data_IF_059244506797
#
_entry.id   IF_059244506797
#
_cell.length_a   1.000
_cell.length_b   1.000
_cell.length_c   1.000
_cell.angle_alpha   90.00
_cell.angle_beta   90.00
_cell.angle_gamma   90.00
#
_symmetry.space_group_name_H-M   'P 1'
#
loop_
_entity.id
_entity.type
_entity.pdbx_description
1 polymer ?
#
# COMPACT_ATOMS: atom_id res chain seq x y z
N UNK A 1 -7.25 24.69 -6.81
CA UNK A 1 -7.25 23.39 -6.46
C UNK A 1 -8.14 23.16 -5.02
N UNK A 2 -9.13 22.14 -4.92
CA UNK A 2 -9.01 22.28 -3.42
C UNK A 2 -8.64 21.13 -3.40
N UNK A 3 -7.90 20.96 -2.03
CA UNK A 3 -7.61 19.71 -1.65
C UNK A 3 -8.06 18.31 -1.14
N UNK A 4 -7.83 17.06 -1.47
CA UNK A 4 -8.77 16.49 -1.25
C UNK A 4 -8.32 15.45 -0.28
N UNK A 5 -7.51 15.89 0.41
CA UNK A 5 -7.05 15.55 1.54
C UNK A 5 -6.97 15.97 2.51
N UNK A 6 -7.83 16.90 3.10
CA UNK A 6 -8.22 18.34 4.47
C UNK A 6 -7.65 17.78 5.22
N UNK A 7 -7.39 16.06 5.68
CA UNK A 7 -7.43 15.96 6.91
C UNK A 7 -5.72 15.94 7.13
N UNK A 8 -4.69 16.63 6.45
CA UNK A 8 -3.41 16.53 6.26
C UNK A 8 -2.98 18.12 6.29
N UNK A 9 -1.89 18.39 7.28
CA UNK A 9 -1.63 19.58 7.30
C UNK A 9 -1.30 19.98 6.13
N UNK A 10 -1.20 21.19 5.95
CA UNK A 10 -0.40 21.55 4.28
C UNK A 10 1.61 21.43 4.65
N UNK A 11 2.42 21.52 3.59
CA UNK A 11 3.50 20.95 3.60
C UNK A 11 3.47 19.40 4.30
N UNK A 12 2.66 18.64 3.82
CA UNK A 12 2.64 17.31 3.99
C UNK A 12 3.72 16.47 2.99
N UNK A 13 4.88 15.11 3.46
CA UNK A 13 5.30 14.34 2.89
C UNK A 13 4.65 13.49 2.72
N UNK A 14 4.60 12.79 1.95
CA UNK A 14 3.92 10.97 0.96
C UNK A 14 5.03 10.28 0.41
N UNK A 15 4.97 9.34 0.87
CA UNK A 15 5.55 7.94 0.27
C UNK A 15 4.71 7.08 -0.03
N UNK A 16 4.87 6.87 -1.49
CA UNK A 16 4.40 5.72 -2.42
C UNK A 16 5.35 4.85 -2.65
N UNK A 17 5.35 3.51 -1.75
CA UNK A 17 6.36 2.12 -2.14
C UNK A 17 4.94 1.64 -3.51
N UNK A 18 6.00 0.82 -4.45
CA UNK A 18 5.24 -0.10 -5.77
C UNK A 18 5.11 1.19 -6.70
N UNK A 19 5.09 2.26 -6.86
CA UNK A 19 4.53 3.38 -7.38
C UNK A 19 5.15 3.26 -9.12
N UNK A 20 5.63 2.53 -9.94
CA UNK A 20 6.00 1.89 -11.39
C UNK A 20 4.50 1.99 -12.22
N UNK A 21 3.82 1.47 -11.93
CA UNK A 21 2.72 0.90 -12.28
C UNK A 21 1.28 0.89 -11.31
N UNK A 22 -0.27 0.91 -12.15
CA UNK A 22 -1.16 0.46 -11.31
C UNK A 22 -1.57 1.48 -10.66
N UNK A 23 -2.09 0.68 -9.32
CA UNK A 23 -2.79 1.59 -8.10
C UNK A 23 -1.52 2.65 -7.70
N UNK A 24 -0.33 2.11 -7.28
CA UNK A 24 0.58 3.20 -6.95
C UNK A 24 1.21 4.29 -7.44
N UNK A 25 0.77 3.75 -9.16
CA UNK A 25 1.36 5.01 -10.40
C UNK A 25 0.25 6.31 -9.89
N UNK A 26 -1.28 5.87 -10.46
CA UNK A 26 -2.12 6.50 -9.75
C UNK A 26 -2.39 7.47 -8.12
N UNK A 27 -2.03 6.35 -7.61
CA UNK A 27 -1.62 7.47 -6.01
C UNK A 27 -0.78 8.52 -6.61
N UNK A 28 0.28 8.14 -7.03
CA UNK A 28 1.45 9.47 -7.45
C UNK A 28 0.62 10.41 -7.67
N UNK A 29 0.16 10.39 -8.99
CA UNK A 29 -0.59 11.25 -9.98
C UNK A 29 -1.74 12.27 -9.15
N UNK A 30 -2.61 11.26 -8.09
CA UNK A 30 -3.64 11.71 -7.63
C UNK A 30 -3.06 13.14 -6.74
N UNK A 31 -1.45 12.25 -6.00
CA UNK A 31 -1.13 13.38 -4.69
C UNK A 31 -0.25 14.61 -5.33
N UNK A 32 0.27 14.39 -5.96
CA UNK A 32 0.51 15.60 -7.11
C UNK A 32 -0.05 16.67 -7.40
N UNK A 33 -1.28 16.11 -7.81
CA UNK A 33 -2.91 17.43 -7.93
C UNK A 33 -2.97 17.98 -6.53
N UNK A 34 -2.88 17.16 -5.30
CA UNK A 34 -3.08 17.63 -4.22
C UNK A 34 -2.35 18.65 -3.49
N UNK A 35 -2.56 19.20 -2.93
CA UNK A 35 -2.13 20.95 -2.93
C UNK A 35 -1.57 20.66 -1.07
N UNK A 36 -2.14 19.69 -0.19
CA UNK A 36 -1.66 19.43 0.83
C UNK A 36 -0.37 18.48 0.73
N UNK A 37 0.57 18.62 -0.19
CA UNK A 37 1.53 17.56 -0.02
C UNK A 37 2.76 18.17 -1.10
N UNK A 38 3.86 18.68 -0.55
CA UNK A 38 4.80 19.49 -0.93
C UNK A 38 5.68 19.03 -1.76
N UNK A 39 5.86 17.62 -0.69
CA UNK A 39 6.72 16.52 -1.36
C UNK A 39 6.54 14.88 -1.02
N UNK A 40 6.35 14.47 -2.65
CA UNK A 40 5.73 13.03 -2.97
C UNK A 40 7.48 12.25 -3.27
N UNK A 41 7.60 10.97 -2.23
CA UNK A 41 8.64 9.85 -2.15
C UNK A 41 8.18 8.78 -3.04
N UNK A 42 7.99 8.59 -4.29
CA UNK A 42 7.74 7.72 -4.79
C UNK A 42 8.85 6.49 -4.97
N UNK A 43 8.77 5.26 -5.12
CA UNK A 43 9.46 4.16 -4.76
C UNK A 43 9.20 2.84 -5.21
N UNK A 44 10.30 2.29 -6.62
CA UNK A 44 10.17 1.29 -7.27
C UNK A 44 11.40 0.45 -7.22
N UNK A 45 11.16 -0.71 -8.01
CA UNK A 45 12.46 -2.05 -8.09
C UNK A 45 13.17 -0.99 -9.06
N UNK A 46 12.85 -0.60 -10.36
CA UNK A 46 13.91 -0.09 -11.36
C UNK A 46 13.36 1.27 -11.62
N UNK A 47 13.95 1.69 -11.26
CA UNK A 47 13.06 3.44 -12.16
C UNK A 47 13.48 3.33 -13.08
N UNK A 48 14.79 3.63 -13.55
CA UNK A 48 15.26 3.46 -15.20
C UNK A 48 13.94 2.76 -16.14
N UNK A 49 13.27 2.16 -16.05
CA UNK A 49 12.15 0.98 -16.62
C UNK A 49 10.65 1.36 -16.27
N UNK A 50 10.73 2.40 -15.11
CA UNK A 50 9.08 3.31 -15.12
C UNK A 50 9.19 4.36 -16.17
N UNK A 51 8.49 4.14 -16.79
CA UNK A 51 8.69 5.69 -18.15
C UNK A 51 7.50 6.64 -17.38
N UNK A 52 6.24 5.75 -16.93
CA UNK A 52 5.47 6.27 -16.80
C UNK A 52 5.27 7.36 -15.63
N UNK A 53 5.81 6.70 -14.59
CA UNK A 53 6.75 7.36 -13.40
C UNK A 53 7.53 8.47 -13.62
N UNK A 54 8.37 8.38 -14.24
CA UNK A 54 9.59 9.65 -14.78
C UNK A 54 8.42 10.30 -15.50
N UNK A 55 7.46 10.22 -16.35
CA UNK A 55 7.17 11.13 -16.85
C UNK A 55 6.29 12.37 -16.25
N UNK A 56 5.74 12.13 -14.95
CA UNK A 56 5.83 12.31 -13.97
C UNK A 56 6.85 13.53 -13.34
N UNK A 57 7.96 13.83 -13.70
CA UNK A 57 9.23 14.28 -12.96
C UNK A 57 8.83 15.77 -13.03
N UNK A 58 9.09 16.43 -11.51
CA UNK A 58 8.87 17.31 -11.12
C UNK A 58 9.43 17.68 -9.55
N UNK A 59 9.52 19.19 -9.53
CA UNK A 59 9.94 19.72 -8.32
C UNK A 59 9.41 19.09 -7.08
N UNK A 60 8.39 18.72 -6.81
CA UNK A 60 7.71 17.81 -5.70
C UNK A 60 7.96 16.37 -6.14
N UNK A 61 8.27 15.72 -7.03
CA UNK A 61 8.75 14.47 -7.21
C UNK A 61 9.60 13.91 -6.70
N UNK A 62 9.99 12.68 -6.00
CA UNK A 62 11.47 12.00 -5.88
C UNK A 62 11.01 10.72 -6.18
N UNK A 63 11.62 10.59 -6.97
CA UNK A 63 12.01 8.21 -7.62
C UNK A 63 12.67 8.34 -6.88
N UNK A 64 12.92 6.86 -6.08
CA UNK A 64 13.85 6.41 -5.70
C UNK A 64 13.74 4.48 -5.83
N UNK A 65 15.07 4.14 -5.90
CA UNK A 65 15.18 2.47 -6.38
C UNK A 65 14.73 1.99 -4.89
N UNK A 66 13.93 0.91 -4.63
CA UNK A 66 14.01 0.15 -3.48
C UNK A 66 13.01 -1.33 -3.96
N UNK A 67 13.47 -2.23 -3.83
CA UNK A 67 12.91 -3.62 -3.24
C UNK A 67 12.68 -3.48 -2.12
N UNK A 68 11.38 -3.81 -1.66
CA UNK A 68 10.82 -3.83 -0.02
C UNK A 68 11.30 -5.50 0.19
N UNK A 69 11.96 -6.13 -0.73
CA UNK A 69 12.35 -7.77 0.00
C UNK A 69 13.83 -7.67 0.25
N UNK A 70 14.35 -6.63 0.30
CA UNK A 70 15.59 -6.07 0.92
C UNK A 70 15.63 -5.43 1.73
N UNK A 71 16.34 -5.73 2.86
CA UNK A 71 16.31 -5.21 4.02
C UNK A 71 17.33 -3.93 4.30
N UNK A 72 18.19 -4.18 3.44
CA UNK A 72 19.25 -3.18 3.46
C UNK A 72 19.23 -1.63 2.45
N UNK A 73 18.01 -1.81 1.44
CA UNK A 73 17.47 -0.78 0.68
C UNK A 73 16.18 -0.24 1.72
N UNK A 74 15.86 -1.05 2.25
CA UNK A 74 14.37 -0.32 3.33
C UNK A 74 15.27 0.41 4.48
N UNK A 75 16.23 0.29 4.76
CA UNK A 75 17.05 0.86 5.46
C UNK A 75 17.57 2.15 5.42
N UNK A 76 17.93 1.73 4.16
CA UNK A 76 18.99 3.04 3.37
C UNK A 76 17.75 4.20 3.30
N UNK A 77 16.72 3.51 2.56
CA UNK A 77 15.86 4.56 2.41
C UNK A 77 15.21 5.58 3.61
N UNK A 78 15.25 4.62 4.82
CA UNK A 78 15.24 5.10 6.27
C UNK A 78 15.94 6.76 6.84
N UNK A 79 17.64 6.39 6.13
CA UNK A 79 18.87 6.81 6.44
C UNK A 79 18.42 8.38 5.51
N UNK A 80 18.19 8.09 4.44
CA UNK A 80 17.95 9.23 3.54
C UNK A 80 16.66 10.05 4.14
N UNK A 81 15.62 9.76 4.28
CA UNK A 81 14.26 10.34 5.02
C UNK A 81 15.06 11.14 5.89
N UNK A 82 16.05 10.33 6.96
CA UNK A 82 16.09 11.59 7.96
C UNK A 82 17.64 12.42 7.49
N UNK A 83 18.04 12.56 6.67
CA UNK A 83 19.34 13.56 6.01
C UNK A 83 18.31 14.12 5.37
N UNK A 84 17.65 13.96 4.94
CA UNK A 84 16.54 14.79 4.40
C UNK A 84 15.83 15.79 5.07
N UNK A 85 15.33 15.41 6.40
CA UNK A 85 14.70 16.11 7.54
C UNK A 85 13.23 15.93 7.17
N UNK A 86 12.93 14.84 5.97
CA UNK A 86 11.38 14.27 5.05
C UNK A 86 10.86 13.58 6.72
N UNK A 87 9.54 13.75 7.04
CA UNK A 87 8.87 13.09 8.32
C UNK A 87 7.46 12.58 7.47
N UNK A 88 7.29 11.72 7.40
CA UNK A 88 6.08 11.22 5.80
C UNK A 88 4.38 11.21 7.03
N UNK A 89 4.04 11.68 6.85
CA UNK A 89 2.29 12.36 6.98
C UNK A 89 1.70 11.08 6.20
N UNK A 90 1.63 10.76 5.46
CA UNK A 90 1.08 9.67 4.51
C UNK A 90 2.00 8.25 3.95
N UNK A 91 2.12 7.66 4.17
CA UNK A 91 3.02 6.60 3.35
C UNK A 91 1.89 5.01 2.92
N UNK A 92 2.06 4.93 1.69
CA UNK A 92 1.15 4.04 0.86
C UNK A 92 2.11 2.81 0.71
N UNK A 93 1.97 1.74 0.91
CA UNK A 93 2.44 0.40 0.99
C UNK A 93 1.56 -0.32 -0.33
N UNK A 94 1.95 0.08 -1.84
CA UNK A 94 0.96 -0.33 -2.88
C UNK A 94 1.73 -1.44 -3.87
N UNK A 95 3.16 -1.97 -3.32
CA UNK A 95 3.63 -3.59 -3.95
C UNK A 95 2.79 -4.71 -3.62
N UNK A 96 2.40 -5.79 -4.68
CA UNK A 96 2.18 -6.65 -4.05
C UNK A 96 1.95 -7.40 -5.50
N UNK A 97 2.17 -8.88 -5.47
CA UNK A 97 2.60 -9.71 -6.33
C UNK A 97 1.07 -10.99 -6.10
N UNK A 98 0.61 -11.61 -6.94
CA UNK A 98 -0.43 -12.52 -7.25
C UNK A 98 0.34 -13.79 -7.89
N UNK A 99 0.51 -13.00 -9.26
CA UNK A 99 1.34 -14.56 -10.22
C UNK A 99 2.53 -13.58 -11.04
N UNK A 100 3.32 -14.05 -11.52
CA UNK A 100 4.49 -14.11 -12.33
C UNK A 100 5.36 -15.03 -13.02
N UNK A 101 6.53 -14.95 -13.44
CA UNK A 101 7.26 -15.61 -13.96
C UNK A 101 7.24 -16.68 -13.45
N UNK A 102 6.85 -18.24 -13.70
CA UNK A 102 6.94 -19.47 -13.14
C UNK A 102 6.01 -19.99 -12.03
N UNK A 103 4.92 -18.57 -11.60
CA UNK A 103 4.28 -18.97 -10.85
C UNK A 103 2.95 -18.58 -11.15
N UNK A 104 1.91 -19.03 -10.75
CA UNK A 104 0.28 -18.86 -10.58
C UNK A 104 -0.50 -19.14 -9.56
N UNK A 105 -1.36 -18.28 -9.48
CA UNK A 105 -2.01 -18.41 -8.10
C UNK A 105 -2.84 -20.27 -8.13
N UNK A 106 -2.35 -20.49 -6.54
CA UNK A 106 -2.73 -22.11 -6.65
C UNK A 106 -4.59 -22.18 -6.63
N UNK A 107 -4.96 -23.44 -7.03
CA UNK A 107 -6.64 -23.75 -7.26
C UNK A 107 -6.52 -24.61 -6.40
N UNK A 108 -5.69 -26.01 -5.91
CA UNK A 108 -6.00 -26.77 -4.81
C UNK A 108 -4.33 -27.15 -4.23
N UNK A 109 -4.56 -27.78 -3.11
CA UNK A 109 -3.36 -27.99 -2.23
C UNK A 109 -2.21 -28.69 -3.07
N UNK A 110 -2.10 -29.31 -4.24
CA UNK A 110 -1.04 -30.01 -4.51
C UNK A 110 -0.35 -29.07 -5.41
N UNK A 111 -1.31 -27.66 -5.77
CA UNK A 111 -0.70 -27.05 -6.85
C UNK A 111 0.59 -25.52 -5.43
N UNK A 112 0.65 -26.08 -4.31
CA UNK A 112 1.43 -25.48 -3.28
C UNK A 112 2.75 -25.56 -3.58
N UNK A 113 3.55 -24.73 -3.39
CA UNK A 113 4.97 -24.48 -4.03
C UNK A 113 5.66 -23.36 -2.92
N UNK A 114 6.97 -24.39 -2.45
CA UNK A 114 8.01 -23.17 -1.45
C UNK A 114 8.49 -21.93 -1.99
N UNK A 115 8.64 -21.94 -3.32
CA UNK A 115 9.61 -20.94 -3.55
C UNK A 115 8.30 -20.16 -4.07
N UNK A 116 6.87 -20.11 -4.32
CA UNK A 116 6.53 -19.03 -4.39
C UNK A 116 5.51 -18.86 -3.62
N UNK A 117 5.21 -19.90 -2.13
CA UNK A 117 4.87 -18.90 -1.21
C UNK A 117 5.97 -18.40 -1.03
N UNK A 118 7.56 -18.33 -0.67
CA UNK A 118 8.44 -17.43 -0.31
C UNK A 118 8.30 -16.58 -0.74
N UNK A 119 8.31 -16.20 -2.16
CA UNK A 119 8.39 -14.75 -3.30
C UNK A 119 7.06 -14.13 -2.97
N UNK A 120 5.71 -14.92 -2.60
CA UNK A 120 4.34 -13.91 -2.43
C UNK A 120 4.50 -13.50 -0.56
N UNK A 121 5.03 -14.31 0.12
CA UNK A 121 5.02 -13.61 1.40
C UNK A 121 6.06 -12.60 1.72
N UNK A 122 6.98 -12.88 0.90
CA UNK A 122 8.09 -11.55 1.10
C UNK A 122 7.59 -10.03 0.14
N UNK A 123 7.03 -10.20 -0.84
CA UNK A 123 6.36 -8.82 -1.10
C UNK A 123 4.88 -8.62 -0.20
N UNK A 124 4.11 -9.86 -0.49
CA UNK A 124 2.79 -8.95 0.26
C UNK A 124 2.77 -8.68 1.71
N UNK A 125 3.86 -9.25 2.78
CA UNK A 125 3.69 -9.19 4.14
C UNK A 125 5.14 -9.13 4.68
N UNK A 126 6.40 -9.49 4.45
CA UNK A 126 7.46 -9.09 4.70
C UNK A 126 7.96 -7.79 4.52
N UNK A 127 7.87 -7.37 3.15
CA UNK A 127 8.40 -6.13 2.54
C UNK A 127 7.70 -5.13 3.47
N UNK A 128 5.99 -5.13 3.62
CA UNK A 128 5.56 -4.05 4.20
C UNK A 128 5.59 -4.03 5.93
N UNK A 129 5.95 -5.16 6.62
CA UNK A 129 6.59 -5.22 7.89
C UNK A 129 7.92 -4.42 8.07
N UNK A 130 8.78 -4.76 7.09
CA UNK A 130 9.89 -4.23 6.98
C UNK A 130 10.13 -2.29 7.14
N UNK A 131 8.90 -1.81 6.05
CA UNK A 131 8.94 -0.77 5.70
C UNK A 131 8.30 0.00 6.99
N UNK A 132 7.12 -1.02 7.62
CA UNK A 132 6.90 -0.34 9.18
C UNK A 132 7.57 -0.15 9.73
N UNK A 133 8.37 -1.01 10.48
CA UNK A 133 10.00 -1.07 11.19
C UNK A 133 10.94 0.00 11.38
N UNK A 134 10.94 0.64 9.49
CA UNK A 134 12.05 1.89 9.28
C UNK A 134 11.39 2.97 9.73
N UNK A 135 9.84 3.07 8.80
CA UNK A 135 9.01 4.21 8.96
C UNK A 135 8.44 4.84 9.96
N UNK A 136 8.45 3.65 10.70
CA UNK A 136 6.94 4.02 12.34
C UNK A 136 7.79 5.37 13.09
N UNK A 137 9.50 5.16 13.17
CA UNK A 137 10.21 6.25 13.97
C UNK A 137 9.74 7.74 13.45
N UNK A 138 9.46 7.82 11.78
CA UNK A 138 10.21 8.91 10.39
C UNK A 138 8.55 9.32 10.37
N UNK A 139 7.63 8.50 11.27
CA UNK A 139 6.00 9.42 10.60
C UNK A 139 6.01 10.86 11.24
N UNK A 140 5.51 11.84 10.64
CA UNK A 140 5.39 12.70 11.32
C UNK A 140 4.25 12.62 12.69
N UNK A 141 4.90 13.68 13.91
CA UNK A 141 4.13 13.91 14.91
C UNK A 141 3.13 14.92 15.23
N UNK A 142 3.57 15.60 14.29
CA UNK A 142 2.22 16.85 14.24
C UNK A 142 1.56 16.76 13.25
N UNK A 143 -0.03 17.23 13.35
CA UNK A 143 -1.21 16.35 12.51
C UNK A 143 -1.05 14.79 12.67
N UNK A 144 -2.34 14.21 11.31
CA UNK A 144 -2.62 12.99 10.84
C UNK A 144 -1.28 12.40 10.47
N UNK A 145 -0.69 11.41 10.74
CA UNK A 145 0.11 10.52 9.83
C UNK A 145 -0.15 8.88 9.65
N UNK A 146 -0.38 8.43 8.44
CA UNK A 146 -0.96 7.35 7.92
C UNK A 146 -0.13 6.54 7.12
N UNK A 147 0.11 5.10 8.02
CA UNK A 147 0.83 4.16 7.36
C UNK A 147 -0.51 3.07 6.61
N UNK A 148 -1.01 3.41 5.49
CA UNK A 148 -2.16 2.33 4.62
C UNK A 148 -1.13 1.50 3.75
N UNK A 149 -1.50 0.28 4.18
CA UNK A 149 -1.12 -1.11 3.12
C UNK A 149 -2.21 -1.51 2.43
N UNK A 150 -1.97 -2.15 1.04
CA UNK A 150 -2.75 -2.57 -0.08
C UNK A 150 -2.92 -3.93 0.50
N UNK A 151 -4.15 -4.38 1.01
CA UNK A 151 -4.30 -5.86 1.43
C UNK A 151 -5.57 -6.33 0.10
N UNK A 152 -6.37 -7.11 0.86
CA UNK A 152 -7.19 -7.16 -0.23
C UNK A 152 -8.23 -8.11 0.36
N UNK A 153 -9.73 -8.02 0.16
CA UNK A 153 -10.79 -9.09 0.98
C UNK A 153 -10.71 -10.44 0.94
N UNK A 154 -9.55 -10.87 0.04
CA UNK A 154 -9.23 -12.55 0.18
C UNK A 154 -8.42 -12.78 0.99
N UNK A 155 -7.99 -11.57 1.81
CA UNK A 155 -7.00 -11.93 2.88
C UNK A 155 -7.98 -12.20 4.67
N UNK A 156 -8.91 -11.85 4.26
CA UNK A 156 -10.41 -11.88 5.57
C UNK A 156 -9.97 -13.84 5.39
N UNK A 157 -9.95 -14.36 6.97
CA UNK A 157 -10.33 -15.82 6.89
C UNK A 157 -11.59 -15.81 7.19
N UNK A 158 -12.50 -15.06 8.15
CA UNK A 158 -14.14 -15.33 7.58
C UNK A 158 -14.49 -15.15 6.90
N UNK A 159 -14.38 -14.33 6.12
CA UNK A 159 -15.10 -14.03 4.73
C UNK A 159 -14.46 -15.24 3.53
N UNK A 160 -13.78 -15.82 3.84
CA UNK A 160 -13.70 -17.20 3.10
C UNK A 160 -14.65 -18.10 2.63
N UNK A 161 -15.02 -17.90 1.65
CA UNK A 161 -16.48 -19.07 1.27
C UNK A 161 -15.61 -19.79 -0.14
N UNK A 162 -14.62 -18.99 -1.58
CA UNK A 162 -14.08 -19.54 -2.49
C UNK A 162 -13.02 -20.43 -2.50
N UNK A 163 -12.19 -20.83 -1.30
CA UNK A 163 -11.00 -21.05 -1.61
C UNK A 163 -9.81 -20.97 -2.36
N UNK A 164 -9.13 -21.95 -3.08
CA UNK A 164 -7.93 -21.17 -3.60
C UNK A 164 -6.70 -19.86 -3.31
N UNK A 165 -6.00 -19.62 -4.04
CA UNK A 165 -4.90 -18.68 -4.10
C UNK A 165 -4.34 -18.95 -2.35
N UNK A 166 -3.75 -19.77 -2.35
CA UNK A 166 -3.33 -20.19 -0.94
C UNK A 166 -2.20 -19.07 -0.53
N UNK A 167 -1.02 -19.23 -1.14
CA UNK A 167 0.20 -18.61 -0.83
C UNK A 167 -0.79 -16.75 -0.28
N UNK A 168 -1.98 -16.47 -1.61
CA UNK A 168 -1.97 -14.94 -1.57
C UNK A 168 -2.75 -14.34 -0.45
N UNK A 169 -3.87 -15.22 0.11
CA UNK A 169 -4.66 -15.46 0.66
C UNK A 169 -3.98 -15.10 2.46
N UNK A 170 -3.40 -16.24 2.11
CA UNK A 170 -2.70 -16.12 3.60
C UNK A 170 -1.77 -14.77 3.81
N UNK A 171 -0.85 -14.85 2.45
CA UNK A 171 -0.01 -13.67 2.92
C UNK A 171 -0.42 -12.15 3.44
N UNK A 172 -2.03 -11.83 2.64
CA UNK A 172 -2.88 -10.71 3.01
C UNK A 172 -3.11 -10.85 3.87
N UNK A 173 -3.36 -12.53 4.63
CA UNK A 173 -3.83 -12.54 6.21
C UNK A 173 -2.76 -11.88 6.86
N UNK A 174 -1.54 -12.43 6.63
CA UNK A 174 -0.57 -11.98 7.27
C UNK A 174 -0.50 -10.61 7.34
N UNK A 175 -0.15 -10.03 6.60
CA UNK A 175 -0.51 -8.47 6.37
C UNK A 175 -1.50 -7.78 7.40
N UNK A 176 -2.67 -7.98 7.07
CA UNK A 176 -3.81 -7.74 7.88
C UNK A 176 -3.00 -7.77 9.64
N UNK A 177 -2.80 -9.04 9.79
CA UNK A 177 -1.73 -9.12 11.09
C UNK A 177 -0.94 -8.53 11.96
N UNK A 178 0.02 -7.93 10.96
CA UNK A 178 1.12 -7.72 11.36
C UNK A 178 0.33 -5.84 11.26
N UNK A 179 -0.36 -5.38 10.36
CA UNK A 179 -1.13 -3.97 10.26
C UNK A 179 -1.75 -3.89 11.52
N UNK A 180 -2.53 -4.74 12.04
CA UNK A 180 -3.33 -4.70 13.36
C UNK A 180 -2.41 -4.54 14.50
N UNK A 181 -1.12 -5.40 14.92
CA UNK A 181 0.04 -5.44 15.83
C UNK A 181 0.77 -3.94 15.65
N UNK A 182 0.87 -3.49 14.69
CA UNK A 182 1.45 -2.03 14.76
C UNK A 182 0.47 -1.50 15.03
N UNK A 183 -0.60 -1.11 14.38
CA UNK A 183 -1.62 -0.10 15.19
C UNK A 183 -1.76 -0.13 16.51
N UNK A 184 -1.65 -1.06 17.43
CA UNK A 184 -1.71 -1.42 18.64
C UNK A 184 -0.14 -0.65 19.36
N UNK A 185 0.66 -0.64 18.77
CA UNK A 185 2.14 -0.64 19.01
C UNK A 185 2.46 1.24 19.11
N UNK A 186 1.92 1.75 17.78
CA UNK A 186 1.68 3.05 17.00
C UNK A 186 0.66 4.15 18.44
N UNK A 187 -0.11 3.23 18.55
CA UNK A 187 -1.30 4.19 19.79
C UNK A 187 -0.52 4.25 20.88
N UNK A 188 0.35 3.87 21.06
CA UNK A 188 1.03 4.07 22.64
C UNK A 188 2.36 5.09 22.28
N UNK A 189 2.62 5.19 21.24
CA UNK A 189 4.18 6.39 20.84
C UNK A 189 3.89 7.20 19.91
N UNK A 190 2.59 7.42 19.07
CA UNK A 190 2.45 8.66 18.54
C UNK A 190 0.88 8.01 18.41
N UNK A 191 0.03 8.82 19.22
CA UNK A 191 -1.09 9.20 18.79
C UNK A 191 -1.93 9.28 17.73
N UNK A 192 -1.37 10.58 16.82
CA UNK A 192 -2.07 10.67 15.77
C UNK A 192 -1.54 9.98 14.31
N UNK A 193 -0.72 8.47 15.03
CA UNK A 193 -0.04 7.86 13.38
C UNK A 193 -1.25 6.76 13.67
N UNK A 194 -2.02 6.34 12.48
CA UNK A 194 -2.73 5.21 12.11
C UNK A 194 -1.91 4.13 11.11
N UNK A 195 -2.15 3.30 11.27
CA UNK A 195 -1.60 1.87 10.45
C UNK A 195 -3.15 1.48 10.06
N UNK A 196 -3.17 0.93 8.41
CA UNK A 196 -4.29 0.32 8.16
C UNK A 196 -4.24 -0.54 7.06
N UNK A 197 -5.00 -1.73 6.86
CA UNK A 197 -5.03 -2.40 5.87
C UNK A 197 -6.13 -2.13 4.52
N UNK A 198 -6.12 -1.76 3.82
CA UNK A 198 -7.03 -1.36 2.29
C UNK A 198 -7.31 -2.10 1.15
N UNK A 199 -8.00 -2.62 0.90
CA UNK A 199 -8.91 -3.61 0.10
C UNK A 199 -9.39 -2.27 -1.17
N UNK A 200 -8.70 -2.73 -2.24
CA UNK A 200 -9.20 -1.45 -3.07
C UNK A 200 -10.52 -1.44 -3.78
N UNK A 201 -10.65 -2.74 -3.69
CA UNK A 201 -11.63 -3.29 -5.00
C UNK A 201 -10.92 -4.56 -5.52
N UNK A 202 -11.10 -4.82 -7.07
CA UNK A 202 -11.07 -5.37 -8.01
C UNK A 202 -10.74 -4.16 -9.51
N UNK A 203 -9.64 -3.70 -9.08
CA UNK A 203 -9.11 -2.50 -9.93
C UNK A 203 -8.58 -3.21 -11.30
N UNK A 204 -8.67 -2.40 -12.21
CA UNK A 204 -7.99 -2.60 -13.71
C UNK A 204 -6.03 -2.38 -13.91
N UNK A 205 -5.49 -3.66 -13.41
CA UNK A 205 -4.24 -3.41 -13.47
C UNK A 205 -3.48 -4.67 -14.11
N UNK A 206 -2.22 -4.90 -14.37
CA UNK A 206 -1.71 -6.05 -14.42
C UNK A 206 -1.81 -7.26 -13.50
N UNK A 207 -1.67 -6.95 -12.26
CA UNK A 207 -2.26 -7.53 -11.40
C UNK A 207 -3.33 -9.19 -11.43
N UNK A 208 -4.56 -7.89 -11.45
CA UNK A 208 -5.72 -8.52 -11.86
C UNK A 208 -6.19 -8.96 -12.85
N UNK A 209 -5.59 -8.80 -14.29
CA UNK A 209 -5.95 -9.12 -15.85
C UNK A 209 -6.11 -9.94 -16.17
N UNK A 210 -5.38 -11.13 -16.02
CA UNK A 210 -5.38 -12.61 -15.38
C UNK A 210 -7.00 -13.21 -15.12
N UNK A 211 -7.24 -12.15 -14.22
CA UNK A 211 -8.54 -12.61 -13.12
C UNK A 211 -9.90 -11.94 -13.63
N UNK A 212 -10.00 -10.98 -14.44
CA UNK A 212 -11.28 -10.16 -14.94
C UNK A 212 -12.60 -10.75 -15.19
N UNK A 213 -12.15 -11.46 -16.11
CA UNK A 213 -13.29 -12.38 -16.91
C UNK A 213 -14.46 -12.85 -15.99
N UNK A 214 -14.04 -12.86 -14.56
CA UNK A 214 -15.39 -13.19 -13.85
C UNK A 214 -15.91 -12.28 -12.99
N UNK A 215 -15.39 -11.05 -12.66
CA UNK A 215 -15.77 -9.40 -12.25
C UNK A 215 -17.19 -9.45 -13.02
N UNK A 216 -17.99 -8.95 -12.16
CA UNK A 216 -19.33 -8.80 -12.16
C UNK A 216 -19.36 -7.16 -12.50
N UNK A 217 -20.33 -7.10 -14.04
CA UNK A 217 -19.89 -5.75 -14.71
C UNK A 217 -20.53 -4.69 -13.33
N UNK A 218 -19.57 -3.51 -13.80
CA UNK A 218 -19.80 -2.64 -12.48
C UNK A 218 -18.85 -2.51 -10.91
N UNK A 219 -18.00 -4.05 -11.33
CA UNK A 219 -16.87 -4.22 -10.34
C UNK A 219 -15.27 -3.87 -10.39
N UNK A 220 -15.44 -3.86 -11.77
CA UNK A 220 -14.09 -3.67 -12.55
C UNK A 220 -13.51 -1.92 -12.42
N UNK A 221 -12.71 -1.65 -11.50
CA UNK A 221 -12.92 -0.39 -11.00
C UNK A 221 -11.53 0.26 -11.88
N UNK A 222 -11.62 1.54 -12.52
CA UNK A 222 -10.09 2.28 -12.89
C UNK A 222 -9.70 2.70 -12.30
N UNK A 223 -8.12 2.72 -12.58
CA UNK A 223 -7.23 3.22 -11.24
C UNK A 223 -7.20 4.48 -10.60
N UNK A 224 -7.78 5.19 -11.80
CA UNK A 224 -8.30 6.73 -10.96
C UNK A 224 -9.19 6.47 -9.89
N UNK A 225 -10.40 5.87 -10.22
CA UNK A 225 -11.72 5.83 -9.50
C UNK A 225 -11.14 4.75 -8.15
N UNK A 226 -10.00 4.01 -8.35
CA UNK A 226 -9.94 3.33 -7.22
C UNK A 226 -8.48 4.46 -6.50
N UNK A 227 -7.92 5.20 -6.62
CA UNK A 227 -7.03 5.91 -5.97
C UNK A 227 -7.88 7.22 -5.09
N UNK A 228 -9.04 7.50 -5.79
CA UNK A 228 -10.00 8.34 -5.25
C UNK A 228 -10.64 7.91 -3.99
N UNK A 229 -11.42 6.57 -4.38
CA UNK A 229 -11.84 6.01 -3.29
C UNK A 229 -10.90 5.77 -1.58
N UNK A 230 -9.87 5.48 -1.90
CA UNK A 230 -8.77 4.76 -1.43
C UNK A 230 -8.17 6.21 -0.56
N UNK A 231 -8.04 7.24 -1.34
CA UNK A 231 -7.58 8.48 -0.39
C UNK A 231 -8.82 9.09 0.20
N UNK A 232 -9.85 9.17 0.01
CA UNK A 232 -11.17 9.56 0.62
C UNK A 232 -11.58 8.57 1.26
N UNK A 233 -10.72 7.43 1.88
CA UNK A 233 -10.96 6.66 3.04
C UNK A 233 -10.13 6.73 4.08
N UNK A 234 -8.49 7.03 3.51
CA UNK A 234 -7.54 7.47 4.26
C UNK A 234 -7.84 9.05 4.70
N UNK A 235 -8.11 10.14 3.95
CA UNK A 235 -8.95 11.44 4.70
C UNK A 235 -9.98 11.33 6.05
N UNK A 236 -11.14 10.27 5.30
CA UNK A 236 -11.85 9.90 6.93
C UNK A 236 -11.41 9.10 7.87
N UNK A 237 -10.04 8.84 7.83
CA UNK A 237 -9.50 8.24 8.96
C UNK A 237 -9.37 8.94 10.41
N UNK A 238 -10.37 8.52 11.49
CA UNK A 238 -9.67 9.08 12.79
C UNK A 238 -8.53 8.06 13.90
N UNK A 239 -8.23 8.27 14.67
CA UNK A 239 -7.02 7.55 15.69
C UNK A 239 -8.18 6.12 16.00
N UNK A 240 -9.33 6.16 16.18
CA UNK A 240 -10.18 4.95 16.74
C UNK A 240 -10.08 3.64 15.37
N UNK A 241 -9.71 4.67 13.91
CA UNK A 241 -9.66 3.20 13.16
C UNK A 241 -8.20 2.80 13.06
N UNK A 242 -7.16 3.43 13.70
CA UNK A 242 -5.85 2.51 13.99
C UNK A 242 -5.73 0.70 14.01
N UNK A 243 -4.91 0.44 12.88
CA UNK A 243 -5.35 -1.59 13.17
C UNK A 243 -6.51 -1.62 12.56
N UNK A 244 -7.04 -1.03 11.51
CA UNK A 244 -8.14 -1.25 10.77
C UNK A 244 -8.05 -1.98 9.58
N UNK A 245 -9.34 -2.59 9.11
CA UNK A 245 -9.40 -3.72 7.88
C UNK A 245 -10.22 -2.69 7.29
N UNK A 246 -10.34 -1.81 5.79
CA UNK A 246 -11.54 -1.27 5.29
C UNK A 246 -11.70 -1.87 3.91
N UNK A 247 -12.51 -1.47 3.33
CA UNK A 247 -13.21 -1.64 1.65
C UNK A 247 -13.12 0.00 1.28
N UNK A 248 -12.52 -0.67 0.00
CA UNK A 248 -12.50 0.80 -0.48
C UNK A 248 -13.96 1.83 -0.72
N UNK A 249 -14.74 1.89 -0.06
CA UNK A 249 -16.20 1.90 0.32
C UNK A 249 -15.95 2.81 1.82
N UNK A 250 -15.35 2.61 2.36
CA UNK A 250 -15.18 2.51 4.02
C UNK A 250 -15.51 1.90 4.86
N UNK A 251 -15.92 0.55 4.37
CA UNK A 251 -16.38 -0.32 5.78
C UNK A 251 -15.36 -1.18 6.12
N UNK A 252 -15.51 -1.11 7.23
CA UNK A 252 -14.79 -2.72 7.69
C UNK A 252 -14.90 -4.21 7.68
N UNK A 253 -14.17 -4.94 7.07
CA UNK A 253 -13.99 -6.29 6.38
C UNK A 253 -13.88 -6.85 8.10
N UNK A 254 -14.30 -8.17 7.93
CA UNK A 254 -14.05 -9.36 8.93
C UNK A 254 -12.79 -9.30 8.53
N UNK A 255 -11.52 -9.85 9.80
CA UNK A 255 -10.52 -10.46 9.75
C UNK A 255 -10.58 -11.53 9.29
#
# INVERSE_FOLDING_TARGET
MRSRLESFPDASVALVQGASRGIGLGLVKALLEDAAFETIVATCRDPASAGDLRSLACDRLSIRALDVTDPAQVENLGRALDEEGLRPSLVVNAAGVLHGEGFAPEKKLEDLDMRALERVFAVNAFGPALMLKTLRPRLAREGKAVFAAISARVGSIGDNRLGGWYAYRASKAALNQIIRTAGIELSRRNRNAIAVALHPGTTDTGLSQPFQANVPAGKLFPVEQTCDYLLSVIDGLTESDNGGFFAWDGKPIEW
#
